data_IF_091258019518
#
_entry.id   IF_091258019518
#
_cell.length_a   1.000
_cell.length_b   1.000
_cell.length_c   1.000
_cell.angle_alpha   90.00
_cell.angle_beta   90.00
_cell.angle_gamma   90.00
#
_symmetry.space_group_name_H-M   'P 1'
#
loop_
_entity.id
_entity.type
_entity.pdbx_description
1 polymer ?
#
# COMPACT_ATOMS: atom_id res chain seq x y z
N UNK A 1 20.53 -54.55 -63.42
CA UNK A 1 19.60 -54.53 -62.24
C UNK A 1 18.12 -54.62 -61.64
N UNK A 2 17.00 -54.91 -62.12
CA UNK A 2 16.10 -54.48 -61.35
C UNK A 2 16.05 -54.73 -60.01
N UNK A 3 16.00 -54.05 -58.81
CA UNK A 3 16.08 -54.33 -58.00
C UNK A 3 14.85 -54.51 -57.42
N UNK A 4 14.32 -56.09 -57.12
CA UNK A 4 12.79 -55.38 -56.62
C UNK A 4 12.14 -55.15 -55.43
N UNK A 5 11.38 -54.05 -55.29
CA UNK A 5 10.86 -53.40 -54.30
C UNK A 5 10.97 -54.55 -53.22
N UNK A 6 11.75 -53.88 -52.12
CA UNK A 6 11.12 -54.99 -50.65
C UNK A 6 9.46 -54.87 -50.54
N UNK A 7 9.21 -56.17 -49.79
CA UNK A 7 8.13 -56.76 -49.71
C UNK A 7 7.62 -56.23 -48.49
N UNK A 8 8.36 -55.76 -47.83
CA UNK A 8 8.40 -55.23 -45.84
C UNK A 8 8.63 -54.19 -46.64
N UNK A 9 7.41 -53.14 -45.80
CA UNK A 9 7.12 -52.27 -45.44
C UNK A 9 7.71 -51.82 -43.81
N UNK A 10 8.76 -51.19 -43.62
CA UNK A 10 9.28 -50.60 -42.90
C UNK A 10 8.72 -48.80 -42.14
N UNK A 11 8.63 -48.67 -41.58
CA UNK A 11 8.67 -47.28 -40.78
C UNK A 11 9.76 -46.97 -39.69
N UNK A 12 10.84 -45.24 -39.91
CA UNK A 12 10.64 -44.73 -38.54
C UNK A 12 9.94 -43.74 -38.09
N UNK A 13 10.02 -44.07 -36.89
CA UNK A 13 9.39 -42.91 -35.65
C UNK A 13 10.04 -41.94 -35.30
N UNK A 14 9.49 -40.76 -35.60
CA UNK A 14 10.52 -39.45 -34.95
C UNK A 14 10.35 -39.19 -33.40
N UNK A 15 9.64 -40.60 -32.90
CA UNK A 15 10.13 -41.13 -30.90
C UNK A 15 11.09 -41.97 -31.35
N UNK A 16 12.08 -42.00 -30.66
CA UNK A 16 12.66 -43.32 -30.57
C UNK A 16 12.68 -44.57 -29.50
N UNK A 17 13.05 -45.48 -28.62
CA UNK A 17 12.40 -46.49 -27.75
C UNK A 17 13.77 -45.82 -26.56
N UNK A 18 12.58 -45.38 -25.36
CA UNK A 18 13.14 -45.20 -24.65
C UNK A 18 13.38 -43.13 -24.60
N UNK A 19 12.49 -42.85 -25.24
CA UNK A 19 12.20 -41.41 -25.62
C UNK A 19 11.43 -40.80 -23.94
N UNK A 20 11.91 -39.76 -23.85
CA UNK A 20 11.32 -39.27 -22.03
C UNK A 20 10.14 -38.03 -22.66
N UNK A 21 9.27 -37.94 -22.65
CA UNK A 21 8.38 -36.72 -22.81
C UNK A 21 7.36 -36.52 -21.93
N UNK A 22 7.14 -35.44 -21.88
CA UNK A 22 6.30 -34.17 -21.36
C UNK A 22 4.99 -35.01 -21.04
N UNK A 23 4.07 -35.41 -22.35
CA UNK A 23 2.94 -35.66 -22.61
C UNK A 23 3.35 -36.34 -24.13
N UNK A 24 2.50 -37.21 -24.06
CA UNK A 24 2.28 -37.92 -25.86
C UNK A 24 0.95 -37.25 -26.33
N UNK A 25 0.84 -36.53 -27.33
CA UNK A 25 -0.08 -36.02 -28.30
C UNK A 25 -0.16 -37.07 -29.46
N UNK A 26 0.62 -36.90 -30.61
CA UNK A 26 0.85 -37.60 -31.92
C UNK A 26 2.16 -38.26 -32.12
N UNK A 27 2.74 -38.82 -32.87
CA UNK A 27 3.54 -39.84 -33.45
C UNK A 27 3.59 -39.70 -34.58
N UNK A 28 4.66 -39.15 -35.95
CA UNK A 28 5.24 -39.81 -36.98
C UNK A 28 5.51 -41.16 -37.42
N UNK A 29 5.33 -41.34 -38.28
CA UNK A 29 5.88 -42.70 -38.45
C UNK A 29 6.07 -42.37 -40.12
N UNK A 30 7.57 -42.29 -40.81
CA UNK A 30 7.60 -42.31 -41.92
C UNK A 30 8.28 -43.70 -42.82
N UNK A 31 7.38 -44.29 -43.53
CA UNK A 31 7.65 -45.26 -44.63
C UNK A 31 8.27 -44.54 -45.90
N UNK A 32 8.91 -45.97 -46.46
CA UNK A 32 9.66 -45.75 -47.55
C UNK A 32 9.22 -45.43 -49.02
N UNK A 33 7.63 -45.42 -49.05
CA UNK A 33 6.77 -45.22 -50.04
C UNK A 33 5.39 -44.73 -49.53
N UNK A 34 4.51 -44.41 -50.63
CA UNK A 34 3.08 -43.61 -50.44
C UNK A 34 2.41 -45.01 -49.17
N UNK A 35 1.59 -44.62 -48.48
CA UNK A 35 0.71 -45.60 -47.57
C UNK A 35 -0.96 -45.04 -47.64
N UNK A 36 -1.58 -45.88 -47.40
CA UNK A 36 -3.18 -45.74 -47.13
C UNK A 36 -3.60 -46.38 -45.65
N UNK A 37 -4.18 -46.04 -45.13
CA UNK A 37 -4.84 -46.27 -43.56
C UNK A 37 -5.74 -47.95 -44.10
N UNK A 38 -5.14 -48.90 -43.63
CA UNK A 38 -6.16 -49.93 -44.18
C UNK A 38 -6.99 -50.39 -42.90
N UNK A 39 -6.35 -50.30 -41.31
CA UNK A 39 -6.93 -50.68 -40.00
C UNK A 39 -6.44 -50.27 -39.07
N UNK A 40 -7.14 -48.83 -38.73
CA UNK A 40 -6.40 -48.20 -37.51
C UNK A 40 -7.09 -48.44 -36.30
N UNK A 41 -8.27 -49.22 -36.27
CA UNK A 41 -9.11 -49.24 -35.26
C UNK A 41 -8.40 -50.45 -33.63
N UNK A 42 -6.89 -51.25 -34.34
CA UNK A 42 -5.98 -51.76 -33.43
C UNK A 42 -4.58 -50.90 -32.84
N UNK A 43 -5.00 -49.82 -33.35
CA UNK A 43 -3.77 -49.18 -33.47
C UNK A 43 -3.71 -48.36 -31.80
N UNK A 44 -2.53 -48.87 -30.97
CA UNK A 44 -2.82 -48.74 -29.10
C UNK A 44 -1.93 -48.11 -28.69
N UNK A 45 -2.02 -47.19 -27.91
CA UNK A 45 -0.63 -46.56 -26.73
C UNK A 45 -1.93 -47.28 -25.26
N UNK A 46 -0.51 -47.92 -24.62
CA UNK A 46 -1.07 -48.68 -23.48
C UNK A 46 0.21 -48.23 -22.24
N UNK A 47 -0.36 -47.93 -21.22
CA UNK A 47 0.36 -47.96 -20.21
C UNK A 47 0.83 -49.62 -19.45
N UNK A 48 0.10 -50.35 -19.58
CA UNK A 48 0.39 -52.10 -19.22
C UNK A 48 -0.87 -52.26 -18.23
N UNK A 49 -1.24 -50.85 -17.67
CA UNK A 49 -2.89 -50.81 -16.91
C UNK A 49 -4.19 -50.73 -17.81
N UNK A 50 -3.98 -49.80 -18.95
CA UNK A 50 -4.90 -48.58 -19.65
C UNK A 50 -4.53 -48.80 -20.99
N UNK A 51 -5.52 -48.96 -21.97
CA UNK A 51 -5.06 -48.72 -23.22
C UNK A 51 -5.75 -47.43 -24.09
N UNK A 52 -5.14 -46.91 -24.99
CA UNK A 52 -5.94 -46.08 -25.69
C UNK A 52 -5.52 -46.34 -27.08
N UNK A 53 -7.01 -46.25 -28.09
CA UNK A 53 -6.91 -46.52 -29.46
C UNK A 53 -6.65 -45.14 -30.13
N UNK A 54 -5.43 -44.95 -30.79
CA UNK A 54 -4.82 -43.87 -31.78
C UNK A 54 -5.84 -43.52 -32.99
N UNK A 55 -6.01 -42.47 -33.55
CA UNK A 55 -6.16 -42.46 -35.03
C UNK A 55 -5.25 -42.39 -35.76
N UNK A 56 -5.56 -42.32 -36.97
CA UNK A 56 -4.29 -42.26 -38.13
C UNK A 56 -4.76 -41.97 -38.90
N UNK A 57 -4.00 -41.11 -39.59
CA UNK A 57 -3.82 -39.76 -40.76
C UNK A 57 -2.83 -40.16 -41.62
N UNK A 58 -3.13 -40.33 -43.05
CA UNK A 58 -1.65 -40.52 -43.87
C UNK A 58 -2.05 -39.22 -44.89
N UNK A 59 -0.38 -38.36 -45.00
CA UNK A 59 -0.05 -37.94 -46.17
C UNK A 59 0.86 -38.38 -46.67
N UNK A 60 1.02 -38.88 -48.03
CA UNK A 60 2.23 -39.02 -48.68
C UNK A 60 2.41 -40.48 -48.38
N UNK A 61 4.23 -40.68 -47.75
CA UNK A 61 4.87 -41.16 -47.10
C UNK A 61 4.57 -41.39 -45.73
N UNK A 62 3.96 -40.30 -45.12
CA UNK A 62 4.07 -40.13 -43.33
C UNK A 62 2.53 -40.17 -43.14
N UNK A 63 2.50 -41.09 -41.82
CA UNK A 63 1.46 -41.51 -41.10
C UNK A 63 1.37 -40.64 -39.63
N UNK A 64 0.59 -40.14 -39.30
CA UNK A 64 0.53 -39.25 -38.00
C UNK A 64 -0.55 -40.04 -37.53
N UNK A 65 -0.43 -40.89 -36.45
CA UNK A 65 -0.78 -40.98 -35.09
C UNK A 65 -1.54 -40.75 -33.66
N UNK A 66 -2.61 -40.21 -33.55
CA UNK A 66 -2.72 -38.90 -32.64
C UNK A 66 -3.90 -39.81 -31.67
N UNK A 67 -3.77 -39.47 -30.64
CA UNK A 67 -4.25 -39.34 -29.47
C UNK A 67 -5.90 -38.92 -29.38
N UNK A 68 -6.72 -39.21 -28.70
CA UNK A 68 -7.93 -38.40 -28.50
C UNK A 68 -8.05 -37.35 -27.55
N UNK A 69 -7.03 -37.00 -26.84
CA UNK A 69 -6.55 -35.88 -25.79
C UNK A 69 -5.21 -36.06 -25.43
N UNK A 70 -4.45 -35.03 -24.73
CA UNK A 70 -2.83 -35.09 -24.80
C UNK A 70 -2.61 -35.67 -23.52
N UNK A 71 -1.73 -36.88 -23.29
CA UNK A 71 -1.96 -37.45 -22.40
C UNK A 71 -0.75 -37.45 -21.88
N UNK A 72 -1.15 -37.26 -20.34
CA UNK A 72 -0.02 -36.35 -19.03
C UNK A 72 0.21 -37.20 -18.14
N UNK A 73 -0.63 -38.42 -18.07
CA UNK A 73 -0.16 -39.44 -16.86
C UNK A 73 1.15 -40.19 -17.30
N UNK A 74 1.88 -40.00 -15.72
CA UNK A 74 3.16 -40.25 -15.55
C UNK A 74 3.52 -42.29 -16.28
N UNK A 75 4.11 -43.11 -16.69
CA UNK A 75 4.26 -43.77 -16.69
C UNK A 75 5.40 -44.49 -18.18
N UNK A 76 5.30 -45.66 -18.17
CA UNK A 76 6.06 -46.22 -19.39
C UNK A 76 4.89 -46.18 -20.26
N UNK A 77 4.93 -46.26 -21.52
CA UNK A 77 4.15 -46.43 -22.51
C UNK A 77 4.67 -47.58 -23.97
N UNK A 78 3.55 -48.25 -24.40
CA UNK A 78 3.63 -48.71 -25.66
C UNK A 78 3.05 -48.36 -26.38
N UNK A 79 3.61 -48.00 -27.51
CA UNK A 79 2.41 -47.57 -28.27
C UNK A 79 2.82 -48.96 -29.67
N UNK A 80 1.57 -49.73 -29.91
CA UNK A 80 1.89 -50.89 -30.80
C UNK A 80 0.83 -50.58 -32.31
N UNK A 81 1.52 -50.83 -33.10
CA UNK A 81 1.19 -50.87 -34.66
C UNK A 81 0.85 -51.95 -35.30
N UNK A 82 -0.21 -52.42 -35.06
CA UNK A 82 -0.53 -54.06 -35.58
C UNK A 82 0.14 -54.31 -37.21
N UNK A 83 0.13 -55.71 -37.59
CA UNK A 83 0.47 -55.96 -38.57
C UNK A 83 -0.97 -55.59 -39.76
N UNK A 84 -0.62 -55.34 -40.90
CA UNK A 84 -1.40 -54.79 -42.10
C UNK A 84 -2.53 -53.76 -41.49
N UNK A 85 -2.15 -52.74 -40.33
CA UNK A 85 -2.84 -51.85 -40.17
C UNK A 85 -2.72 -50.54 -41.17
N UNK A 86 -1.72 -50.46 -42.09
CA UNK A 86 -0.92 -50.12 -43.22
C UNK A 86 -1.00 -50.81 -44.63
N UNK A 87 -0.95 -50.19 -45.49
CA UNK A 87 -1.09 -50.65 -47.24
C UNK A 87 -0.57 -49.52 -48.38
N UNK A 88 0.39 -50.02 -49.24
CA UNK A 88 0.86 -49.36 -50.28
C UNK A 88 -0.11 -49.69 -51.35
N UNK A 89 -0.07 -48.75 -52.27
CA UNK A 89 -0.96 -48.95 -53.53
C UNK A 89 -0.91 -50.26 -54.46
N UNK A 90 0.07 -51.12 -54.43
CA UNK A 90 0.91 -52.35 -54.65
C UNK A 90 -0.14 -53.62 -54.09
N UNK A 91 -0.88 -53.26 -52.36
CA UNK A 91 -1.06 -54.17 -51.72
C UNK A 91 -0.01 -54.89 -50.93
N UNK A 92 1.06 -54.17 -50.48
CA UNK A 92 2.11 -54.87 -49.63
C UNK A 92 1.77 -53.84 -48.01
N UNK A 93 1.73 -54.22 -46.93
CA UNK A 93 1.55 -54.08 -45.25
C UNK A 93 2.27 -54.35 -44.89
N UNK A 94 2.25 -53.37 -43.89
CA UNK A 94 3.19 -52.84 -42.69
C UNK A 94 2.76 -54.46 -41.54
N UNK A 95 4.53 -54.54 -41.46
CA UNK A 95 4.42 -55.62 -40.07
C UNK A 95 4.14 -55.03 -38.78
N UNK A 96 4.03 -55.83 -37.87
CA UNK A 96 3.78 -55.39 -36.24
C UNK A 96 5.21 -54.21 -36.12
N UNK A 97 4.56 -52.68 -35.50
CA UNK A 97 5.87 -52.19 -34.81
C UNK A 97 5.44 -51.83 -33.47
N UNK A 98 6.50 -51.77 -32.71
CA UNK A 98 6.49 -50.90 -31.67
C UNK A 98 7.12 -49.98 -31.13
N UNK A 99 7.16 -49.13 -29.85
CA UNK A 99 7.32 -48.16 -29.35
C UNK A 99 7.26 -47.39 -27.96
N UNK A 100 8.53 -47.22 -27.65
CA UNK A 100 8.50 -47.29 -25.86
C UNK A 100 9.02 -46.38 -25.99
N UNK A 101 8.30 -45.61 -25.28
CA UNK A 101 8.77 -44.00 -24.23
C UNK A 101 8.19 -43.86 -23.04
N UNK A 102 8.90 -43.06 -22.05
CA UNK A 102 8.45 -42.46 -20.92
C UNK A 102 7.62 -41.40 -20.52
N UNK A 103 6.58 -41.25 -20.14
CA UNK A 103 6.12 -39.68 -19.91
C UNK A 103 6.53 -39.70 -18.59
N UNK A 104 6.97 -38.10 -18.46
CA UNK A 104 7.19 -37.40 -17.15
C UNK A 104 6.89 -35.99 -16.65
N UNK A 105 5.04 -36.24 -16.64
CA UNK A 105 4.91 -34.62 -16.72
C UNK A 105 5.43 -34.17 -15.26
N UNK A 106 6.20 -32.90 -15.60
CA UNK A 106 6.50 -31.82 -14.40
C UNK A 106 5.47 -31.48 -13.57
N UNK A 107 5.35 -31.86 -12.40
CA UNK A 107 4.34 -31.32 -11.69
C UNK A 107 4.21 -29.56 -10.93
N UNK A 108 2.84 -29.09 -11.28
CA UNK A 108 2.20 -27.61 -10.83
C UNK A 108 2.01 -27.52 -9.17
N UNK A 109 2.37 -26.49 -8.67
CA UNK A 109 1.37 -26.33 -7.34
C UNK A 109 0.02 -26.93 -7.39
N UNK A 110 -0.91 -27.27 -6.09
CA UNK A 110 -2.11 -27.27 -6.24
C UNK A 110 -2.93 -26.39 -5.42
N UNK A 111 -2.09 -25.67 -3.98
CA UNK A 111 -2.34 -24.64 -3.40
C UNK A 111 -0.81 -23.82 -2.50
N UNK A 112 -1.05 -22.40 -2.79
CA UNK A 112 -0.34 -21.49 -2.38
C UNK A 112 -0.95 -20.57 -1.32
N UNK A 113 -0.06 -20.11 0.18
CA UNK A 113 -0.29 -19.87 0.81
C UNK A 113 0.66 -18.87 1.17
N UNK A 114 0.14 -17.23 1.15
CA UNK A 114 -1.10 -16.97 1.07
C UNK A 114 -1.35 -16.92 -0.30
N UNK A 115 -2.45 -17.05 -0.37
CA UNK A 115 -3.37 -17.41 -2.11
C UNK A 115 -2.33 -15.50 -2.76
N UNK A 116 -2.73 -16.19 -3.88
CA UNK A 116 -2.42 -14.80 -4.86
C UNK A 116 -3.62 -13.82 -4.90
N UNK A 117 -3.27 -12.49 -5.31
CA UNK A 117 -4.04 -11.38 -5.25
C UNK A 117 -3.69 -10.18 -3.69
N UNK A 118 -4.96 -9.79 -3.61
CA UNK A 118 -4.83 -8.05 -2.68
C UNK A 118 -4.31 -8.80 -1.51
N UNK A 119 -3.44 -8.24 -0.85
CA UNK A 119 -3.07 -8.82 0.70
C UNK A 119 -2.66 -7.44 1.71
N UNK A 120 -2.52 -7.00 2.49
CA UNK A 120 -2.31 -5.80 3.39
C UNK A 120 -0.76 -5.76 3.91
N UNK A 121 -0.09 -7.56 4.11
CA UNK A 121 1.10 -7.49 3.77
C UNK A 121 1.58 -8.55 3.47
N UNK A 122 3.11 -9.16 2.97
CA UNK A 122 3.19 -10.05 2.50
C UNK A 122 4.16 -10.87 3.34
N UNK A 123 3.86 -12.31 4.22
CA UNK A 123 4.40 -12.68 4.83
C UNK A 123 6.00 -13.31 4.27
N UNK A 124 7.21 -12.88 5.16
CA UNK A 124 8.53 -13.72 4.31
C UNK A 124 8.59 -15.30 3.83
N UNK A 125 7.14 -15.82 4.16
CA UNK A 125 7.39 -17.85 3.79
C UNK A 125 6.34 -17.63 3.14
N UNK A 126 6.36 -17.86 1.61
CA UNK A 126 5.08 -18.33 1.31
C UNK A 126 4.89 -20.16 0.79
N UNK A 127 4.42 -20.96 1.40
CA UNK A 127 4.18 -21.81 1.56
C UNK A 127 3.36 -22.80 -0.07
N UNK A 128 4.17 -23.85 -0.56
CA UNK A 128 3.23 -24.03 -1.71
C UNK A 128 3.34 -25.76 -1.45
N UNK A 129 1.87 -26.36 -1.73
CA UNK A 129 1.66 -27.57 -1.21
C UNK A 129 1.74 -27.72 -3.11
N UNK A 130 2.27 -28.96 -3.66
CA UNK A 130 2.70 -29.52 -4.99
C UNK A 130 1.75 -31.05 -4.82
N UNK A 131 0.89 -31.53 -3.74
CA UNK A 131 0.14 -32.76 -3.68
C UNK A 131 0.73 -33.71 -3.75
N UNK A 132 2.23 -33.85 -4.18
CA UNK A 132 3.05 -34.85 -4.27
C UNK A 132 3.74 -35.10 -3.58
N UNK A 133 4.27 -36.30 -2.91
CA UNK A 133 6.07 -36.19 -2.05
C UNK A 133 6.84 -35.37 -2.88
N UNK A 134 7.80 -35.11 -2.19
CA UNK A 134 8.54 -33.99 -2.05
C UNK A 134 9.96 -34.69 -1.73
N UNK A 135 10.72 -35.18 -2.66
CA UNK A 135 12.20 -35.72 -1.74
C UNK A 135 13.14 -35.10 -1.68
N UNK A 136 13.02 -34.28 -2.85
CA UNK A 136 14.15 -32.88 -2.82
C UNK A 136 13.92 -32.01 -3.23
N UNK A 137 14.45 -30.91 -2.91
CA UNK A 137 14.53 -29.40 -2.88
C UNK A 137 15.83 -28.32 -3.22
N UNK A 138 16.40 -27.84 -4.53
CA UNK A 138 17.21 -27.09 -4.59
C UNK A 138 17.48 -25.88 -3.83
N UNK A 139 17.51 -26.02 -2.74
CA UNK A 139 17.76 -24.80 -1.81
C UNK A 139 19.25 -23.01 -2.45
N UNK A 140 19.78 -23.79 -3.80
CA UNK A 140 20.86 -23.20 -4.38
C UNK A 140 19.90 -22.39 -5.43
N UNK A 141 18.91 -22.89 -5.93
CA UNK A 141 17.86 -22.39 -7.01
C UNK A 141 17.65 -20.92 -7.11
N UNK A 142 17.57 -20.25 -8.04
CA UNK A 142 17.46 -18.60 -7.70
C UNK A 142 16.19 -18.72 -8.39
N UNK A 143 15.13 -18.75 -6.98
CA UNK A 143 14.09 -18.34 -6.63
C UNK A 143 14.14 -16.91 -6.27
N UNK A 144 13.33 -15.63 -6.99
CA UNK A 144 13.61 -14.37 -6.80
C UNK A 144 11.88 -13.61 -6.79
N UNK A 145 11.67 -13.18 -5.98
CA UNK A 145 10.70 -12.03 -5.69
C UNK A 145 11.16 -10.39 -6.41
N UNK A 146 10.58 -10.50 -6.78
CA UNK A 146 10.26 -8.86 -8.00
C UNK A 146 9.23 -7.50 -7.01
N UNK A 147 9.79 -6.72 -7.23
CA UNK A 147 8.66 -5.47 -7.09
C UNK A 147 8.50 -4.90 -8.65
N UNK A 148 7.06 -4.86 -8.62
CA UNK A 148 7.14 -3.68 -9.62
C UNK A 148 7.72 -3.86 -10.94
N UNK A 149 7.93 -5.22 -11.33
CA UNK A 149 8.68 -5.82 -12.25
C UNK A 149 10.23 -5.79 -12.10
N UNK A 150 10.59 -5.28 -10.91
CA UNK A 150 12.46 -5.09 -10.86
C UNK A 150 12.61 -6.33 -9.78
N UNK A 151 13.68 -6.81 -10.00
CA UNK A 151 14.62 -7.15 -8.93
C UNK A 151 14.48 -7.38 -7.44
N UNK A 152 14.12 -7.59 -6.70
CA UNK A 152 13.71 -6.83 -5.47
C UNK A 152 14.35 -7.48 -4.30
N UNK A 153 14.20 -9.59 -4.24
CA UNK A 153 14.57 -9.77 -2.74
C UNK A 153 15.01 -11.81 -3.67
N UNK A 154 15.42 -12.20 -2.91
CA UNK A 154 15.36 -13.85 -3.19
C UNK A 154 15.18 -14.15 -2.21
N UNK A 155 14.21 -15.80 -2.62
CA UNK A 155 13.70 -16.51 -1.94
C UNK A 155 14.39 -17.61 -1.79
N UNK A 156 14.41 -18.65 -0.87
CA UNK A 156 14.99 -20.02 -0.56
C UNK A 156 14.03 -20.96 -0.47
N UNK A 157 14.38 -22.03 -1.14
CA UNK A 157 13.54 -22.90 -0.83
C UNK A 157 13.54 -24.10 0.23
N UNK A 158 12.45 -24.41 0.81
CA UNK A 158 12.60 -24.80 1.69
C UNK A 158 12.05 -25.99 2.31
N UNK A 159 12.45 -27.47 2.57
CA UNK A 159 11.33 -28.67 2.60
C UNK A 159 10.73 -28.75 3.87
N UNK A 160 9.01 -28.65 4.05
CA UNK A 160 8.78 -27.84 4.63
C UNK A 160 7.06 -29.43 5.86
N UNK A 161 6.96 -29.67 4.58
CA UNK A 161 6.16 -31.41 4.64
C UNK A 161 6.30 -32.53 3.75
N UNK A 162 5.88 -33.29 3.67
CA UNK A 162 6.20 -34.10 2.28
C UNK A 162 5.55 -33.73 1.48
N UNK A 163 4.56 -33.01 0.84
CA UNK A 163 4.40 -32.29 -0.09
C UNK A 163 4.05 -31.14 -0.20
N UNK A 164 4.99 -30.29 1.34
CA UNK A 164 4.89 -28.95 1.17
C UNK A 164 6.33 -28.31 1.35
N UNK A 165 6.66 -26.92 0.46
CA UNK A 165 7.80 -26.48 0.18
C UNK A 165 7.25 -25.14 0.64
N UNK A 166 8.41 -24.23 1.73
CA UNK A 166 8.42 -23.01 1.62
C UNK A 166 9.16 -21.99 1.11
N UNK A 167 8.86 -21.26 0.64
CA UNK A 167 9.56 -20.04 -0.04
C UNK A 167 9.88 -19.17 0.54
N UNK A 168 11.31 -18.95 1.51
CA UNK A 168 11.57 -17.83 2.33
C UNK A 168 12.24 -17.13 1.96
N UNK A 169 11.69 -15.71 1.88
CA UNK A 169 11.84 -14.28 1.18
C UNK A 169 13.30 -14.05 1.93
N UNK A 170 14.84 -13.84 1.77
CA UNK A 170 15.79 -13.43 2.30
C UNK A 170 16.02 -11.90 2.35
N UNK A 171 16.50 -11.38 3.22
CA UNK A 171 17.23 -10.46 3.45
C UNK A 171 16.25 -8.83 3.72
N UNK A 172 14.86 -9.61 4.70
CA UNK A 172 13.78 -8.91 5.05
C UNK A 172 13.74 -9.17 6.37
N UNK A 173 13.01 -8.22 7.17
CA UNK A 173 12.40 -8.58 8.42
C UNK A 173 10.82 -8.56 8.87
N UNK A 174 10.38 -9.38 9.20
CA UNK A 174 9.03 -9.51 9.45
C UNK A 174 8.54 -9.18 8.13
N UNK A 175 7.07 -9.00 8.28
CA UNK A 175 6.11 -9.43 7.29
C UNK A 175 6.91 -8.08 5.91
N UNK A 176 6.30 -7.86 4.54
CA UNK A 176 6.46 -7.00 3.51
C UNK A 176 5.31 -5.85 3.60
N UNK A 177 5.59 -4.69 4.34
CA UNK A 177 4.69 -3.80 4.59
C UNK A 177 4.45 -2.74 3.87
N UNK A 178 5.03 -2.86 2.42
CA UNK A 178 4.94 -1.50 1.78
C UNK A 178 4.45 -1.80 0.91
N UNK A 179 3.36 -0.72 -0.29
CA UNK A 179 2.71 -0.85 -1.18
C UNK A 179 3.59 -1.03 -2.38
N UNK A 180 3.09 -2.21 -3.25
CA UNK A 180 3.53 -2.30 -4.31
C UNK A 180 2.96 -3.74 -5.03
N UNK A 181 3.11 -3.82 -6.54
CA UNK A 181 3.18 -5.84 -7.05
C UNK A 181 4.43 -6.52 -6.66
N UNK A 182 4.18 -7.12 -6.22
CA UNK A 182 5.25 -8.41 -5.85
C UNK A 182 5.02 -9.78 -6.68
N UNK A 183 6.21 -10.10 -7.14
CA UNK A 183 6.15 -11.81 -8.23
C UNK A 183 6.70 -12.44 -7.49
N UNK A 184 6.49 -13.82 -6.84
CA UNK A 184 7.52 -14.64 -6.65
C UNK A 184 7.55 -15.25 -8.13
N UNK A 185 9.08 -15.60 -8.42
CA UNK A 185 9.39 -16.82 -9.50
C UNK A 185 9.77 -17.49 -9.14
N UNK A 186 9.85 -18.97 -9.15
CA UNK A 186 9.98 -19.97 -9.49
C UNK A 186 10.23 -21.04 -10.41
N UNK A 187 11.79 -20.99 -10.61
CA UNK A 187 12.14 -21.82 -12.08
C UNK A 187 11.99 -23.10 -11.73
N UNK A 188 11.84 -23.42 -12.95
CA UNK A 188 11.52 -25.37 -13.09
C UNK A 188 12.75 -26.09 -12.39
N UNK A 189 12.53 -27.21 -12.09
CA UNK A 189 13.57 -28.32 -11.82
C UNK A 189 14.51 -27.70 -9.92
N UNK A 190 13.48 -26.79 -9.44
CA UNK A 190 13.73 -26.76 -7.66
C UNK A 190 13.17 -27.45 -7.44
N UNK A 191 12.03 -28.13 -7.12
CA UNK A 191 11.72 -28.94 -6.39
C UNK A 191 11.76 -30.79 -6.96
N UNK A 192 11.89 -31.30 -6.68
CA UNK A 192 12.03 -33.10 -7.19
C UNK A 192 10.62 -33.84 -6.04
N UNK A 193 10.36 -34.67 -6.87
CA UNK A 193 9.53 -35.76 -6.00
C UNK A 193 10.60 -36.72 -5.28
N UNK A 194 9.70 -37.80 -4.41
CA UNK A 194 10.33 -38.75 -3.72
C UNK A 194 11.64 -39.86 -4.52
N UNK A 195 11.44 -39.72 -5.97
CA UNK A 195 12.00 -40.10 -6.86
C UNK A 195 13.08 -39.94 -7.45
N UNK A 196 14.01 -39.11 -6.47
CA UNK A 196 15.12 -38.06 -7.06
C UNK A 196 16.10 -38.90 -7.42
N UNK A 197 17.04 -39.28 -8.61
CA UNK A 197 17.80 -39.92 -8.83
C UNK A 197 17.72 -41.30 -9.87
N UNK A 198 16.13 -41.68 -9.73
CA UNK A 198 15.05 -43.15 -10.44
C UNK A 198 15.07 -42.36 -11.95
N UNK A 199 16.20 -42.91 -12.69
CA UNK A 199 16.15 -42.37 -14.13
C UNK A 199 14.56 -42.59 -14.75
N UNK A 200 13.68 -43.32 -14.59
CA UNK A 200 12.51 -43.78 -15.08
C UNK A 200 11.33 -42.82 -13.88
N UNK A 201 11.34 -42.85 -12.66
CA UNK A 201 10.68 -41.70 -12.15
C UNK A 201 10.40 -40.57 -11.54
N UNK A 202 11.74 -39.71 -11.67
CA UNK A 202 12.03 -38.83 -11.41
C UNK A 202 11.58 -37.65 -11.89
N UNK A 203 10.67 -36.83 -11.29
CA UNK A 203 10.42 -35.11 -12.05
C UNK A 203 10.36 -34.43 -11.24
N UNK A 204 10.36 -33.01 -11.83
CA UNK A 204 10.38 -32.04 -11.22
C UNK A 204 9.35 -31.19 -11.05
N UNK A 205 9.46 -29.77 -10.79
CA UNK A 205 8.11 -29.32 -10.65
C UNK A 205 8.34 -28.49 -12.23
N UNK A 206 7.53 -27.57 -12.38
CA UNK A 206 7.20 -26.51 -13.60
C UNK A 206 7.76 -25.50 -13.45
N UNK A 207 8.15 -24.44 -13.97
CA UNK A 207 8.10 -23.29 -13.35
C UNK A 207 6.84 -22.83 -13.49
N UNK A 208 6.78 -21.89 -12.40
CA UNK A 208 5.50 -20.92 -11.48
C UNK A 208 5.96 -19.78 -11.22
N UNK A 209 4.82 -18.67 -11.22
CA UNK A 209 5.14 -17.74 -10.63
C UNK A 209 3.34 -17.20 -9.92
N UNK A 210 3.69 -16.57 -9.03
CA UNK A 210 2.49 -16.32 -8.12
C UNK A 210 2.92 -14.08 -8.06
N UNK A 211 1.85 -14.26 -8.07
CA UNK A 211 1.10 -12.45 -7.50
C UNK A 211 0.84 -11.69 -6.60
N UNK A 212 1.53 -11.17 -5.99
CA UNK A 212 0.95 -10.41 -4.74
C UNK A 212 0.67 -8.58 -5.09
N UNK A 213 -0.51 -8.16 -4.65
CA UNK A 213 -0.85 -6.94 -4.70
C UNK A 213 -0.65 -6.69 -2.93
N UNK A 214 -0.04 -5.75 -2.36
CA UNK A 214 0.72 -5.78 -1.62
C UNK A 214 -0.12 -3.75 -0.72
N UNK A 215 -1.18 -3.98 -0.29
CA UNK A 215 -1.82 -2.25 -0.20
C UNK A 215 -1.12 -1.62 0.71
N UNK A 216 0.28 -2.09 1.89
CA UNK A 216 0.59 -1.53 2.83
C UNK A 216 0.22 -1.63 4.01
N UNK A 217 0.61 -1.95 5.06
CA UNK A 217 0.56 -1.70 6.45
C UNK A 217 -0.22 -0.26 6.42
N UNK A 218 -1.10 -0.52 7.97
CA UNK A 218 -2.15 0.67 8.29
C UNK A 218 -0.71 1.83 8.99
N UNK A 219 0.35 1.27 9.85
CA UNK A 219 1.25 1.93 9.83
C UNK A 219 2.14 2.41 8.95
N UNK A 220 2.34 1.90 7.67
CA UNK A 220 3.33 2.36 6.79
C UNK A 220 2.35 3.22 5.70
N UNK A 221 1.01 2.84 5.85
CA UNK A 221 -0.20 4.60 5.83
C UNK A 221 -0.18 5.30 6.06
N UNK A 222 -0.32 5.58 6.99
CA UNK A 222 -0.57 6.58 8.36
C UNK A 222 1.14 7.29 8.14
N UNK A 223 1.90 6.30 8.17
CA UNK A 223 3.35 7.41 8.61
C UNK A 223 3.38 8.26 6.67
N UNK A 224 3.08 7.91 5.71
CA UNK A 224 3.05 8.57 4.66
C UNK A 224 2.33 9.48 4.22
N UNK A 225 0.93 9.82 4.87
CA UNK A 225 0.06 10.55 5.06
C UNK A 225 0.56 11.93 6.38
N UNK A 226 1.43 10.97 7.14
CA UNK A 226 1.67 12.46 8.12
C UNK A 226 3.45 13.48 7.60
N UNK A 227 4.22 12.58 6.53
CA UNK A 227 4.89 13.09 5.69
C UNK A 227 4.48 13.80 4.40
N UNK A 228 3.35 14.11 4.55
CA UNK A 228 2.00 14.91 3.06
C UNK A 228 1.91 16.03 4.02
N UNK A 229 2.07 16.20 5.29
CA UNK A 229 0.88 17.21 5.96
C UNK A 229 2.72 18.35 6.26
N UNK A 230 2.04 19.78 5.71
CA UNK A 230 3.78 20.44 5.74
C UNK A 230 2.52 21.44 6.56
N UNK A 231 1.41 21.47 7.13
CA UNK A 231 0.46 22.53 7.81
C UNK A 231 1.31 23.23 9.14
N UNK A 232 0.78 24.10 9.72
CA UNK A 232 0.95 24.56 11.11
C UNK A 232 0.68 23.41 12.41
N UNK A 233 2.12 23.96 12.95
CA UNK A 233 1.95 22.79 13.77
C UNK A 233 2.93 21.54 14.03
N UNK A 234 3.08 21.19 12.68
CA UNK A 234 3.37 19.73 12.18
C UNK A 234 4.78 20.04 11.90
N UNK A 235 5.53 18.80 12.52
CA UNK A 235 7.40 18.63 12.51
C UNK A 235 7.54 19.62 10.79
N UNK A 236 8.92 20.34 11.00
CA UNK A 236 9.45 20.46 10.23
C UNK A 236 10.22 19.41 9.05
N UNK A 237 10.18 19.77 7.90
CA UNK A 237 10.95 18.51 6.91
C UNK A 237 12.42 18.70 7.59
N UNK A 238 12.74 19.50 8.13
CA UNK A 238 14.55 19.63 8.81
C UNK A 238 14.34 18.93 10.12
N UNK A 239 13.50 18.82 10.85
CA UNK A 239 13.10 18.30 12.34
C UNK A 239 13.72 16.82 12.07
N UNK A 240 14.31 16.65 13.56
CA UNK A 240 14.77 15.05 13.57
C UNK A 240 13.86 13.88 13.30
N UNK A 241 12.78 13.95 13.98
CA UNK A 241 11.90 12.92 13.86
C UNK A 241 10.91 13.01 12.02
N UNK A 242 10.94 13.79 11.84
CA UNK A 242 10.58 14.06 10.23
C UNK A 242 11.76 13.32 9.45
N UNK A 243 13.00 13.83 9.67
CA UNK A 243 13.75 12.94 8.65
C UNK A 243 13.86 11.65 9.09
N UNK A 244 13.45 10.84 10.35
CA UNK A 244 13.80 9.88 10.94
C UNK A 244 13.03 9.08 10.06
N UNK A 245 11.63 9.40 10.45
CA UNK A 245 9.83 8.93 9.34
C UNK A 245 10.07 8.48 8.35
N UNK A 246 11.01 9.89 7.59
CA UNK A 246 11.08 9.95 5.86
C UNK A 246 11.90 8.90 5.97
N UNK A 247 13.25 8.51 6.60
CA UNK A 247 13.70 7.26 6.44
C UNK A 247 13.28 5.96 6.56
N UNK A 248 12.47 5.92 7.38
CA UNK A 248 11.73 4.66 7.84
C UNK A 248 10.57 4.46 6.58
N UNK A 249 10.23 5.26 5.67
CA UNK A 249 9.42 5.45 5.03
C UNK A 249 10.47 4.93 3.44
N UNK A 250 11.55 5.54 3.35
CA UNK A 250 12.13 5.18 2.33
C UNK A 250 12.67 3.70 2.34
N UNK A 251 13.22 3.19 3.38
CA UNK A 251 13.69 2.21 3.65
C UNK A 251 12.97 1.03 3.11
N UNK A 252 13.22 0.30 2.45
CA UNK A 252 12.83 -0.85 1.28
C UNK A 252 12.31 -2.00 2.89
N UNK A 253 13.67 -2.55 3.88
CA UNK A 253 13.67 -3.05 4.74
C UNK A 253 12.84 -2.85 6.38
N UNK A 254 12.31 -1.63 6.00
CA UNK A 254 11.78 -1.10 7.48
C UNK A 254 10.48 -1.82 7.54
N UNK A 255 10.02 -2.34 8.91
CA UNK A 255 9.13 -2.87 9.78
C UNK A 255 8.28 -2.59 10.46
N UNK A 256 7.03 -2.63 10.48
CA UNK A 256 5.83 -2.17 11.19
C UNK A 256 6.13 -1.69 12.77
N UNK A 257 6.88 -2.34 12.89
CA UNK A 257 7.28 -1.62 14.43
C UNK A 257 8.27 -0.31 14.55
N UNK A 258 9.10 -0.37 13.36
CA UNK A 258 9.94 1.03 13.22
C UNK A 258 8.96 1.86 12.50
N UNK A 259 7.67 1.90 11.89
CA UNK A 259 6.95 2.51 11.02
C UNK A 259 6.09 3.48 13.14
N UNK A 260 6.09 2.23 14.05
CA UNK A 260 5.55 3.01 15.20
C UNK A 260 6.28 4.09 15.64
N UNK A 261 7.17 3.22 15.71
CA UNK A 261 7.95 3.96 16.84
C UNK A 261 8.85 5.45 15.71
N UNK A 262 8.26 5.67 14.94
CA UNK A 262 9.08 6.55 14.34
C UNK A 262 8.13 7.81 13.79
N UNK A 263 6.55 6.86 14.02
CA UNK A 263 5.16 8.00 14.12
C UNK A 263 4.95 8.18 15.56
N UNK A 264 5.21 7.64 16.42
CA UNK A 264 5.80 8.32 18.18
C UNK A 264 6.43 9.37 18.32
N UNK A 265 7.91 8.99 17.57
CA UNK A 265 8.53 10.05 17.60
C UNK A 265 8.23 11.39 16.99
N UNK A 266 7.50 11.37 15.93
CA UNK A 266 6.77 12.30 14.95
C UNK A 266 5.84 13.09 15.53
N UNK A 267 5.04 12.29 16.53
CA UNK A 267 4.22 13.41 17.36
C UNK A 267 4.69 14.02 18.35
N UNK A 268 6.05 13.62 19.11
CA UNK A 268 6.81 14.10 20.06
C UNK A 268 7.18 15.59 19.39
N UNK A 269 7.62 15.65 18.57
CA UNK A 269 8.53 16.91 18.03
C UNK A 269 8.18 17.76 18.07
N UNK A 270 8.95 18.64 18.65
CA UNK A 270 9.06 20.10 19.17
C UNK A 270 9.42 21.09 18.31
N UNK A 271 9.95 20.67 17.03
CA UNK A 271 10.91 21.61 16.09
C UNK A 271 9.32 22.05 14.88
N UNK A 272 8.80 22.22 15.25
CA UNK A 272 7.34 22.25 13.89
C UNK A 272 7.02 23.79 13.75
N UNK A 273 6.13 23.40 12.40
CA UNK A 273 5.86 24.55 11.85
C UNK A 273 5.08 25.65 12.32
N UNK A 274 5.62 27.10 12.79
CA UNK A 274 4.82 28.23 13.28
C UNK A 274 4.00 28.46 12.30
N UNK A 275 3.42 29.25 12.96
CA UNK A 275 2.29 30.40 12.19
C UNK A 275 3.45 31.59 11.56
N UNK A 276 2.90 31.66 10.24
CA UNK A 276 4.26 32.72 9.60
C UNK A 276 3.60 34.31 9.58
N UNK A 277 4.81 35.46 9.79
CA UNK A 277 4.42 36.41 9.96
C UNK A 277 3.66 36.90 8.78
N UNK A 278 2.64 38.10 8.41
CA UNK A 278 1.88 38.34 7.76
C UNK A 278 1.04 37.36 7.02
N UNK A 279 0.84 36.39 7.71
CA UNK A 279 -0.17 35.27 6.84
C UNK A 279 -1.09 35.62 7.86
N UNK A 280 -2.52 34.98 7.14
CA UNK A 280 -3.36 34.96 7.62
C UNK A 280 -4.29 33.13 8.19
N UNK A 281 -4.86 33.51 9.12
CA UNK A 281 -5.06 32.01 9.85
C UNK A 281 -6.75 32.16 10.22
N UNK A 282 -7.33 31.19 10.08
CA UNK A 282 -8.53 30.82 10.84
C UNK A 282 -8.23 29.73 12.25
N UNK A 283 -8.79 30.42 13.35
CA UNK A 283 -7.95 29.63 14.37
C UNK A 283 -9.26 29.03 15.27
N UNK A 284 -8.76 27.31 14.76
CA UNK A 284 -9.80 26.15 15.50
C UNK A 284 -9.27 26.10 16.80
N UNK A 285 -10.38 26.22 17.73
CA UNK A 285 -10.31 25.08 18.62
C UNK A 285 -10.81 23.74 19.20
N UNK A 286 -9.65 22.74 19.81
CA UNK A 286 -9.60 21.32 19.25
C UNK A 286 -9.97 20.58 20.65
N UNK A 287 -10.88 19.81 20.29
CA UNK A 287 -11.26 19.22 21.43
C UNK A 287 -10.70 17.65 22.30
N UNK A 288 -10.70 16.93 22.33
CA UNK A 288 -9.75 15.42 22.58
C UNK A 288 -10.54 14.76 21.94
N UNK A 289 -11.13 14.48 21.17
CA UNK A 289 -12.25 13.67 20.15
C UNK A 289 -11.96 14.43 18.43
N UNK A 290 -10.97 15.48 18.76
CA UNK A 290 -10.39 16.15 17.34
C UNK A 290 -11.90 16.67 17.08
N UNK A 291 -13.01 16.96 17.63
CA UNK A 291 -13.67 17.96 17.03
C UNK A 291 -13.09 18.99 17.45
N UNK A 292 -14.08 20.23 16.31
CA UNK A 292 -13.18 21.34 15.85
C UNK A 292 -14.51 22.60 15.92
N UNK A 293 -14.37 23.89 17.06
CA UNK A 293 -14.75 25.28 16.33
C UNK A 293 -14.29 25.80 16.56
N UNK A 294 -14.94 27.14 15.57
CA UNK A 294 -14.08 28.14 15.15
C UNK A 294 -13.93 29.68 15.84
N UNK A 295 -12.94 30.32 15.94
CA UNK A 295 -13.07 31.81 16.35
C UNK A 295 -13.93 32.47 15.60
N UNK A 296 -14.97 32.98 15.94
CA UNK A 296 -15.15 34.07 15.33
C UNK A 296 -15.37 35.77 16.06
N UNK A 297 -15.28 36.94 15.60
CA UNK A 297 -15.64 38.24 16.16
C UNK A 297 -16.50 38.77 15.92
N UNK A 298 -17.35 38.96 17.11
CA UNK A 298 -18.59 40.00 17.14
C UNK A 298 -18.45 40.71 18.24
N UNK A 299 -19.15 42.24 17.96
CA UNK A 299 -18.80 43.21 18.81
C UNK A 299 -17.65 43.22 19.77
N UNK A 300 -16.30 42.73 19.27
CA UNK A 300 -15.32 43.21 20.27
C UNK A 300 -15.09 41.72 20.93
N UNK A 301 -16.24 40.51 20.90
CA UNK A 301 -16.07 39.50 21.55
C UNK A 301 -15.75 38.41 20.55
N UNK A 302 -14.44 37.98 20.95
CA UNK A 302 -14.48 36.30 20.35
C UNK A 302 -15.21 34.95 20.88
N UNK A 303 -16.26 34.46 19.54
CA UNK A 303 -17.12 33.84 19.93
C UNK A 303 -16.42 32.20 19.14
N UNK A 304 -16.93 30.94 19.57
CA UNK A 304 -17.01 29.85 19.29
C UNK A 304 -18.04 29.32 18.15
N UNK A 305 -17.48 29.85 16.82
CA UNK A 305 -18.64 28.98 15.63
C UNK A 305 -18.56 27.41 15.26
N UNK A 306 -19.49 26.40 14.52
CA UNK A 306 -19.09 25.33 14.33
C UNK A 306 -18.67 24.96 12.72
N UNK A 307 -19.15 25.97 12.44
CA UNK A 307 -19.16 26.34 10.43
C UNK A 307 -17.64 26.98 10.68
N UNK A 308 -16.56 26.44 9.89
CA UNK A 308 -15.35 27.48 9.64
C UNK A 308 -15.27 28.24 8.65
N UNK A 309 -16.43 28.54 7.74
CA UNK A 309 -16.79 29.91 6.70
C UNK A 309 -17.46 30.83 7.83
N UNK A 310 -18.22 30.67 8.97
CA UNK A 310 -18.35 31.82 9.63
C UNK A 310 -17.09 32.22 10.77
N UNK A 311 -15.65 31.56 10.56
CA UNK A 311 -14.82 31.77 11.61
C UNK A 311 -14.33 33.16 11.02
N UNK A 312 -13.61 34.12 11.39
CA UNK A 312 -13.06 35.63 11.66
C UNK A 312 -11.46 35.04 11.40
N UNK A 313 -10.81 35.16 9.98
CA UNK A 313 -9.93 35.52 10.10
C UNK A 313 -8.66 36.26 10.81
N UNK A 314 -7.48 36.14 11.05
CA UNK A 314 -6.19 36.79 12.09
C UNK A 314 -5.54 36.91 10.84
N UNK A 315 -4.43 38.19 11.09
CA UNK A 315 -2.67 37.85 11.03
C UNK A 315 -2.22 37.64 11.73
N UNK A 316 -1.83 36.26 11.53
CA UNK A 316 -0.33 36.57 12.45
C UNK A 316 1.03 37.27 12.38
N UNK A 317 1.07 38.14 13.96
CA UNK A 317 2.77 39.18 13.61
C UNK A 317 3.30 38.92 14.27
N UNK A 318 4.48 39.03 14.42
CA UNK A 318 5.50 38.88 15.24
C UNK A 318 6.33 39.88 15.58
N UNK A 319 6.29 40.91 16.77
CA UNK A 319 6.88 42.21 16.76
C UNK A 319 7.41 42.06 18.22
N UNK A 320 8.74 42.45 17.88
CA UNK A 320 10.00 42.51 19.41
C UNK A 320 10.10 41.04 20.09
N UNK A 321 9.68 40.09 19.21
CA UNK A 321 9.78 38.73 19.89
C UNK A 321 8.26 37.77 20.88
N UNK A 322 7.71 39.01 20.57
CA UNK A 322 5.84 38.48 20.72
C UNK A 322 5.24 38.10 19.53
N UNK A 323 4.44 37.27 19.55
CA UNK A 323 3.31 36.39 18.29
C UNK A 323 2.44 36.90 18.89
N UNK A 324 1.50 37.48 17.77
CA UNK A 324 0.18 37.74 18.26
C UNK A 324 -0.39 37.94 17.05
N UNK A 325 -1.77 37.94 17.32
CA UNK A 325 -3.18 37.52 15.74
C UNK A 325 -3.68 38.88 16.00
N UNK A 326 -3.86 39.41 14.83
CA UNK A 326 -4.81 40.59 14.61
C UNK A 326 -6.12 40.40 13.56
N UNK A 327 -6.81 41.55 13.76
CA UNK A 327 -7.64 41.10 12.44
C UNK A 327 -7.25 42.82 11.47
N UNK A 328 -8.77 42.21 10.33
CA UNK A 328 -8.28 43.49 9.35
C UNK A 328 -8.76 44.61 9.48
N UNK A 329 -9.04 45.40 10.90
CA UNK A 329 -9.01 46.53 11.66
C UNK A 329 -7.98 46.94 12.73
N UNK A 330 -6.58 46.14 12.78
CA UNK A 330 -5.51 46.11 13.10
C UNK A 330 -5.90 45.84 15.02
N UNK A 331 -7.01 45.45 14.88
CA UNK A 331 -7.19 44.92 16.33
C UNK A 331 -6.31 43.80 16.54
N UNK A 332 -6.19 43.14 18.23
CA UNK A 332 -5.27 42.07 18.69
C UNK A 332 -5.87 41.28 19.17
N UNK A 333 -6.08 39.89 19.60
CA UNK A 333 -6.48 39.34 20.38
C UNK A 333 -5.35 39.02 22.05
N UNK A 334 -6.46 39.83 22.77
CA UNK A 334 -5.71 40.34 24.06
C UNK A 334 -6.40 39.69 25.34
N UNK A 335 -6.10 39.70 25.98
CA UNK A 335 -6.16 39.40 27.36
C UNK A 335 -6.82 40.16 28.63
N UNK A 336 -7.83 41.00 27.75
CA UNK A 336 -7.99 42.62 28.22
C UNK A 336 -9.09 41.93 29.19
N UNK A 337 -9.20 42.47 30.46
CA UNK A 337 -10.15 42.51 31.92
C UNK A 337 -9.49 41.44 32.69
N UNK A 338 -8.70 40.59 32.77
CA UNK A 338 -8.49 39.96 33.93
C UNK A 338 -8.59 40.35 35.41
N UNK A 339 -9.53 40.26 36.19
CA UNK A 339 -8.80 40.64 37.55
C UNK A 339 -8.26 39.38 38.30
N UNK A 340 -7.56 39.55 39.24
CA UNK A 340 -6.86 38.75 40.08
C UNK A 340 -7.27 37.89 40.93
N UNK A 341 -8.90 38.93 41.11
CA UNK A 341 -9.51 37.93 42.63
C UNK A 341 -9.90 36.91 42.12
N UNK A 342 -9.35 35.85 42.92
CA UNK A 342 -10.06 34.73 43.55
C UNK A 342 -11.46 34.27 43.46
N UNK A 343 -12.27 34.59 42.59
CA UNK A 343 -13.62 34.61 42.57
C UNK A 343 -14.50 35.43 41.33
N UNK A 344 -13.26 36.26 40.58
CA UNK A 344 -14.06 36.96 39.37
C UNK A 344 -14.28 36.46 37.95
N UNK A 345 -15.46 36.94 37.19
CA UNK A 345 -15.57 36.42 36.62
C UNK A 345 -14.58 36.00 35.45
N UNK A 346 -14.43 34.99 34.94
CA UNK A 346 -13.50 34.25 33.92
C UNK A 346 -13.26 35.07 33.03
N UNK A 347 -12.49 36.12 32.47
CA UNK A 347 -12.01 36.78 31.60
C UNK A 347 -11.61 35.90 30.24
N UNK A 348 -13.21 36.95 29.68
CA UNK A 348 -13.42 36.35 28.11
C UNK A 348 -12.25 36.67 26.90
N UNK A 349 -11.48 36.03 25.97
CA UNK A 349 -10.89 36.43 24.92
C UNK A 349 -11.63 37.57 24.22
N UNK A 350 -11.23 38.58 23.95
CA UNK A 350 -11.45 40.14 23.32
C UNK A 350 -10.54 40.34 22.29
N UNK A 351 -10.68 40.97 21.21
CA UNK A 351 -9.75 41.93 20.40
C UNK A 351 -10.68 43.34 20.72
N UNK A 352 -9.45 44.05 20.63
CA UNK A 352 -9.06 45.42 20.75
C UNK A 352 -7.54 45.73 19.83
N UNK A 353 -7.39 47.08 20.46
CA UNK A 353 -6.24 47.78 19.81
C UNK A 353 -5.02 47.34 20.85
N UNK A 354 -3.85 46.55 20.53
CA UNK A 354 -2.74 46.63 21.21
C UNK A 354 -2.62 47.29 22.37
N UNK A 355 -2.69 46.49 23.67
CA UNK A 355 -2.66 47.39 24.95
C UNK A 355 -1.40 46.94 25.57
N UNK A 356 -0.20 46.08 25.01
CA UNK A 356 0.68 45.51 25.62
C UNK A 356 0.56 44.34 26.85
N UNK A 357 -0.51 43.98 26.59
CA UNK A 357 -1.05 42.80 26.79
C UNK A 357 -1.09 41.25 25.43
N UNK A 358 -0.02 40.79 24.65
CA UNK A 358 -0.19 40.19 23.75
C UNK A 358 -0.63 38.15 24.25
N UNK A 359 -1.01 37.61 22.73
CA UNK A 359 -1.32 36.85 23.78
C UNK A 359 0.08 35.75 23.23
N UNK A 360 0.99 35.17 23.48
CA UNK A 360 1.86 33.88 23.55
C UNK A 360 1.20 32.27 23.23
N UNK A 361 2.20 32.29 21.76
CA UNK A 361 1.79 30.69 21.51
C UNK A 361 2.86 29.97 22.09
N UNK A 362 2.19 28.90 22.58
CA UNK A 362 3.59 27.74 23.21
C UNK A 362 3.16 26.53 22.60
N UNK A 363 4.28 25.66 21.86
CA UNK A 363 3.99 24.45 21.68
C UNK A 363 3.90 23.57 22.59
N UNK A 364 2.82 22.63 22.63
CA UNK A 364 3.00 21.68 23.48
C UNK A 364 1.74 20.29 23.56
N UNK A 365 2.00 19.63 24.45
CA UNK A 365 0.83 18.49 23.98
C UNK A 365 -0.32 19.16 25.38
N UNK A 366 -1.48 19.30 24.61
CA UNK A 366 -2.64 20.06 25.50
C UNK A 366 -2.94 18.53 26.05
N UNK A 367 -2.86 17.35 25.24
CA UNK A 367 -3.54 16.07 25.36
C UNK A 367 -2.48 14.80 25.72
N UNK A 368 -2.79 14.42 27.31
CA UNK A 368 -2.13 13.42 27.22
C UNK A 368 -1.65 12.02 26.25
N UNK A 369 -2.69 11.48 26.08
CA UNK A 369 -2.59 10.51 25.19
C UNK A 369 -2.64 10.47 23.57
N UNK A 370 -3.38 10.93 23.28
CA UNK A 370 -3.78 11.67 21.48
C UNK A 370 -3.17 13.00 21.14
N UNK A 371 -1.68 12.96 20.98
CA UNK A 371 -1.70 14.13 21.11
C UNK A 371 -2.14 14.79 19.51
N UNK A 372 -2.81 16.00 19.81
CA UNK A 372 -3.48 16.67 18.96
C UNK A 372 -2.12 17.45 18.23
N UNK A 373 -1.51 16.71 17.12
CA UNK A 373 -0.53 17.05 16.22
C UNK A 373 -0.98 18.22 15.51
N UNK A 374 -0.30 19.36 15.50
CA UNK A 374 -0.79 20.81 14.82
C UNK A 374 -1.76 21.19 15.73
N UNK A 375 -1.39 21.20 16.71
CA UNK A 375 -1.84 22.13 17.67
C UNK A 375 -0.99 22.89 18.80
N UNK A 376 -1.80 24.16 19.58
CA UNK A 376 -0.85 24.84 20.08
C UNK A 376 -1.63 25.42 21.00
N UNK A 377 -1.16 25.82 22.72
CA UNK A 377 -1.88 26.29 23.96
C UNK A 377 -1.57 28.00 23.42
N UNK A 378 -2.75 28.72 23.65
CA UNK A 378 -2.28 30.05 23.58
C UNK A 378 -2.00 30.51 25.36
N UNK A 379 -1.09 31.04 25.24
CA UNK A 379 -0.69 31.58 26.97
C UNK A 379 -0.44 33.43 26.63
N UNK A 380 -1.17 33.77 28.05
CA UNK A 380 -1.04 35.60 28.15
C UNK A 380 -0.84 35.54 29.34
N UNK A 381 0.26 36.64 29.70
CA UNK A 381 0.73 37.39 30.69
C UNK A 381 0.13 38.33 31.07
N UNK A 382 -0.48 38.96 32.39
CA UNK A 382 -1.04 40.17 32.58
C UNK A 382 -0.60 40.60 34.22
N UNK A 383 -0.20 41.87 34.40
CA UNK A 383 0.82 42.25 35.18
C UNK A 383 -0.42 42.26 36.49
N UNK A 384 0.37 41.76 37.68
CA UNK A 384 -0.81 41.59 38.92
C UNK A 384 -0.91 43.19 39.32
N UNK A 385 -1.96 43.20 39.75
CA UNK A 385 -2.48 44.61 40.64
C UNK A 385 -1.74 44.77 41.68
N UNK A 386 -1.15 43.78 42.34
CA UNK A 386 -0.68 43.86 43.89
C UNK A 386 0.69 43.83 44.03
N UNK A 387 1.68 43.91 42.99
CA UNK A 387 3.08 43.49 42.81
C UNK A 387 3.64 43.30 41.48
N UNK A 388 5.00 43.35 41.27
CA UNK A 388 6.12 42.75 40.74
C UNK A 388 5.73 42.08 39.83
N UNK A 389 4.88 40.86 40.15
CA UNK A 389 4.65 39.17 39.56
C UNK A 389 3.69 39.29 38.37
N UNK A 390 3.96 39.20 37.19
CA UNK A 390 2.85 38.96 36.24
C UNK A 390 2.38 37.34 36.81
N UNK A 391 0.90 37.49 36.04
CA UNK A 391 0.31 36.00 36.63
C UNK A 391 0.30 35.81 35.34
N UNK A 392 0.32 34.11 34.69
CA UNK A 392 0.00 33.41 33.49
C UNK A 392 -1.39 32.90 33.10
N UNK A 393 -1.97 32.87 32.24
CA UNK A 393 -3.48 32.45 31.50
C UNK A 393 -3.05 31.66 30.96
N UNK A 394 -3.74 30.17 30.51
CA UNK A 394 -4.41 29.70 29.23
C UNK A 394 -5.38 30.10 28.89
N UNK A 395 -5.66 30.44 27.41
CA UNK A 395 -6.72 29.67 26.79
C UNK A 395 -7.76 28.98 26.97
N UNK A 396 -8.65 28.60 26.99
CA UNK A 396 -9.76 27.90 27.83
C UNK A 396 -10.88 28.09 26.88
N UNK A 397 -11.68 26.90 26.20
CA UNK A 397 -13.02 26.92 25.83
C UNK A 397 -13.88 25.70 26.18
N UNK A 398 -13.86 25.56 27.28
CA UNK A 398 -14.65 24.45 28.15
C UNK A 398 -15.18 24.97 29.88
N UNK A 399 -16.09 24.56 30.18
CA UNK A 399 -16.21 25.34 31.49
C UNK A 399 -15.55 24.42 33.02
N UNK A 400 -15.31 22.72 32.27
CA UNK A 400 -14.88 21.82 33.12
C UNK A 400 -13.47 21.51 33.21
N UNK A 401 -12.86 20.90 34.28
CA UNK A 401 -11.48 20.45 34.75
C UNK A 401 -11.20 19.29 33.52
N UNK A 402 -12.28 18.81 33.34
CA UNK A 402 -11.85 17.45 32.04
C UNK A 402 -12.18 17.84 30.57
N UNK A 403 -11.74 19.13 30.76
CA UNK A 403 -11.43 19.87 29.19
C UNK A 403 -11.04 19.52 28.42
N UNK A 404 -10.98 17.87 28.29
CA UNK A 404 -10.64 17.18 27.14
C UNK A 404 -11.49 16.50 26.15
N UNK A 405 -12.91 16.53 26.85
CA UNK A 405 -13.59 15.93 26.05
C UNK A 405 -14.72 16.79 24.87
N UNK A 406 -15.03 18.06 25.49
CA UNK A 406 -16.05 18.63 24.77
C UNK A 406 -15.37 20.50 24.97
N UNK A 407 -15.53 20.88 23.57
CA UNK A 407 -16.03 22.16 23.39
C UNK A 407 -17.30 22.74 24.29
N UNK A 408 -17.75 23.40 25.23
CA UNK A 408 -18.81 23.33 26.19
C UNK A 408 -18.96 25.42 26.41
N UNK A 409 -18.34 25.78 25.88
CA UNK A 409 -18.53 27.32 25.98
C UNK A 409 -18.72 28.25 24.51
N UNK A 410 -19.65 28.97 24.79
CA UNK A 410 -19.61 29.41 23.50
C UNK A 410 -18.64 30.98 23.36
N UNK A 411 -18.40 31.13 24.04
CA UNK A 411 -16.56 31.90 23.99
C UNK A 411 -15.59 31.32 24.81
N UNK A 412 -14.30 31.72 24.26
CA UNK A 412 -12.97 30.95 24.68
C UNK A 412 -12.83 31.91 26.16
N UNK A 413 -11.83 31.68 27.01
CA UNK A 413 -11.70 32.96 28.25
C UNK A 413 -10.29 32.35 28.96
N UNK A 414 -9.85 33.15 29.68
CA UNK A 414 -8.57 33.00 30.57
C UNK A 414 -8.48 32.04 32.02
N UNK A 415 -7.86 31.08 32.07
CA UNK A 415 -7.93 30.81 33.06
C UNK A 415 -6.28 30.37 33.60
N UNK A 416 -5.94 30.00 35.00
CA UNK A 416 -4.66 29.92 35.61
C UNK A 416 -4.42 28.57 35.60
N UNK A 417 -5.14 27.54 35.44
CA UNK A 417 -5.58 26.03 35.79
C UNK A 417 -5.42 25.02 34.49
N UNK A 418 -5.84 25.82 33.29
CA UNK A 418 -6.24 24.72 32.33
C UNK A 418 -6.63 25.50 31.05
N UNK A 419 -6.06 24.55 29.82
CA UNK A 419 -6.08 25.32 28.60
C UNK A 419 -6.46 24.25 27.78
N UNK A 420 -6.48 24.45 26.41
CA UNK A 420 -7.18 24.42 25.24
C UNK A 420 -6.23 24.17 24.03
N UNK A 421 -6.61 23.15 23.11
CA UNK A 421 -5.72 23.23 22.09
C UNK A 421 -6.10 24.20 20.91
N UNK A 422 -5.70 25.04 20.15
CA UNK A 422 -5.66 25.59 19.06
C UNK A 422 -5.14 24.75 17.82
N UNK A 423 -5.30 24.89 16.38
CA UNK A 423 -5.29 24.15 15.58
C UNK A 423 -5.32 25.98 14.32
N UNK A 424 -4.42 26.08 13.24
CA UNK A 424 -4.23 26.99 12.35
C UNK A 424 -4.33 26.53 10.97
N UNK A 425 -5.21 27.09 10.51
CA UNK A 425 -6.03 27.00 9.33
C UNK A 425 -5.52 28.38 8.27
N UNK A 426 -4.45 28.22 7.46
CA UNK A 426 -4.26 29.42 6.69
C UNK A 426 -5.31 29.42 5.24
N UNK A 427 -5.35 30.84 5.19
CA UNK A 427 -6.29 31.09 4.48
C UNK A 427 -5.88 32.61 4.15
N UNK A 428 -6.18 32.74 2.61
CA UNK A 428 -5.82 33.98 1.83
C UNK A 428 -6.25 35.43 2.92
N UNK A 429 -5.77 36.49 2.54
CA UNK A 429 -6.27 37.65 3.59
C UNK A 429 -7.46 37.78 2.97
N UNK A 430 -8.58 38.22 3.97
CA UNK A 430 -9.82 38.70 3.81
C UNK A 430 -9.80 39.95 2.56
N UNK A 431 -10.62 39.89 2.01
CA UNK A 431 -10.94 41.18 1.20
C UNK A 431 -11.89 42.41 2.17
N UNK A 432 -10.80 43.56 2.47
CA UNK A 432 -11.31 44.75 3.11
C UNK A 432 -12.77 44.36 2.92
N UNK A 433 -13.67 44.80 3.29
CA UNK A 433 -14.98 45.37 4.00
C UNK A 433 -14.84 46.43 3.31
N UNK A 434 -15.43 46.91 2.44
CA UNK A 434 -15.55 48.45 1.76
C UNK A 434 -16.94 48.77 2.95
N UNK A 435 -15.58 49.69 3.39
CA UNK A 435 -16.79 50.33 4.52
C UNK A 435 -17.39 51.70 3.94
N UNK A 436 -18.47 51.51 3.46
CA UNK A 436 -19.38 52.45 3.07
C UNK A 436 -19.22 53.25 3.90
N UNK A 437 -18.42 54.47 4.37
CA UNK A 437 -18.66 55.64 5.25
C UNK A 437 -20.18 56.59 4.23
N UNK A 438 -21.05 56.15 4.45
CA UNK A 438 -21.83 56.93 4.52
C UNK A 438 -21.93 58.62 4.99
N UNK A 439 -21.17 59.19 4.24
CA UNK A 439 -20.71 60.73 4.62
C UNK A 439 -22.08 61.67 4.22
N UNK A 440 -23.32 61.61 5.23
CA UNK A 440 -24.40 62.29 5.21
C UNK A 440 -23.92 63.59 5.02
N UNK A 441 -23.31 64.21 3.38
CA UNK A 441 -23.30 66.05 4.05
C UNK A 441 -24.12 66.60 4.13
N UNK A 442 -25.27 66.90 4.95
CA UNK A 442 -26.12 68.06 5.09
C UNK A 442 -25.22 69.50 4.10
N UNK A 443 -26.62 69.50 3.09
CA UNK A 443 -25.92 70.56 2.50
C UNK A 443 -26.84 71.72 3.46
N UNK A 444 -26.16 72.34 3.75
CA UNK A 444 -26.97 73.59 4.08
C UNK A 444 -27.61 74.70 3.10
N UNK A 445 -28.36 75.14 2.87
CA UNK A 445 -28.51 75.73 1.31
C UNK A 445 -28.21 77.04 1.85
N UNK A 446 -27.40 77.89 1.49
CA UNK A 446 -26.69 79.64 1.83
C UNK A 446 -27.75 80.28 1.06
N UNK A 447 -28.49 80.84 2.38
CA UNK A 447 -29.50 82.04 2.31
C UNK A 447 -28.83 82.93 1.00
N UNK A 448 -28.86 83.11 -0.40
CA UNK A 448 -28.74 84.26 -1.31
C UNK A 448 -29.36 85.58 -0.59
N UNK A 449 -28.64 86.55 0.14
CA UNK A 449 -29.18 87.74 0.97
C UNK A 449 -29.68 88.49 -0.35
N UNK A 450 -31.21 88.59 -0.85
CA UNK A 450 -31.67 89.75 -1.42
C UNK A 450 -31.07 91.17 -0.96
N UNK A 451 -30.15 91.54 -1.82
CA UNK A 451 -30.12 93.04 -1.37
C UNK A 451 -31.30 93.60 -2.20
N UNK A 452 -32.19 94.46 -1.77
CA UNK A 452 -32.70 95.89 -1.91
C UNK A 452 -32.43 96.76 -1.55
#
# INVERSE_FOLDING_TARGET
LYTMPSTILTATGDLENGSVLEYFENMHLTFDRNMLVKDASKITLSDGTSSETLSATVKDNVVTLSAASQIAKNGTYILTVPAKSFVDKEGFENKEMKFSFVIKAPFSPVSITPAAGTVETLPLTIAVDFGENVGYVDEAASVKLLKDGNDYLIAKAVKASDTKVNFEIQGAVGAISKKGTYKLIVPANVVCNDKKGDAEWERYNKAFDVEYVVVGSAAYLKALKLLQNNSVGYPKVTSAAYVALNEVVGNEASTDAEFKAAIDAYYNETDVLLPENKKWYKIASVNKKNERKYLAVSNNQVLLVDNIDEASAFEALTYSGVFTLGDADDNMLNVNGVTADAGAEVSKLRIAKLDGSAVQLETGDVFDADKALGTFSFKGSYPSVTGNSSVAYALCNHADKKYQTEADVAAPYWQSSLTSAFAFVEVEKPAAAIKTVETAYKLTPAIVGSNA
#
